data_IF_435193312531
#
_entry.id   IF_435193312531
#
_cell.length_a   1.000
_cell.length_b   1.000
_cell.length_c   1.000
_cell.angle_alpha   90.00
_cell.angle_beta   90.00
_cell.angle_gamma   90.00
#
_symmetry.space_group_name_H-M   'P 1'
#
loop_
_entity.id
_entity.type
_entity.pdbx_description
1 polymer ?
#
# COMPACT_ATOMS: atom_id res chain seq x y z
N UNK A 1 -33.58 23.32 -2.90
CA UNK A 1 -31.95 23.25 -3.28
C UNK A 1 -31.35 21.53 -2.45
N UNK A 2 -31.07 20.59 -3.46
CA UNK A 2 -30.26 19.63 -3.13
C UNK A 2 -28.91 20.14 -3.25
N UNK A 3 -28.16 19.55 -2.44
CA UNK A 3 -26.56 19.89 -2.18
C UNK A 3 -25.94 18.98 -3.10
N UNK A 4 -24.91 19.05 -4.28
CA UNK A 4 -24.24 18.03 -4.81
C UNK A 4 -23.62 17.00 -3.94
N UNK A 5 -23.94 15.91 -4.28
CA UNK A 5 -23.26 14.85 -3.30
C UNK A 5 -21.91 14.93 -3.66
N UNK A 6 -20.64 15.45 -3.14
CA UNK A 6 -19.42 15.37 -3.17
C UNK A 6 -19.19 13.86 -2.51
N UNK A 7 -19.55 12.88 -2.69
CA UNK A 7 -19.04 11.39 -2.18
C UNK A 7 -19.43 10.46 -2.82
N UNK A 8 -18.98 10.13 -3.98
CA UNK A 8 -19.16 8.49 -4.15
C UNK A 8 -17.56 7.52 -5.02
N UNK A 9 -16.66 8.48 -4.91
CA UNK A 9 -15.62 7.43 -5.42
C UNK A 9 -14.92 7.86 -3.99
N UNK A 10 -14.25 7.00 -2.63
CA UNK A 10 -13.64 7.64 -1.73
C UNK A 10 -12.41 7.19 -1.89
N UNK A 11 -11.65 7.88 -0.88
CA UNK A 11 -10.03 8.42 -1.21
C UNK A 11 -9.41 6.72 -1.75
N UNK A 12 -8.71 7.21 -3.62
CA UNK A 12 -8.20 6.13 -4.31
C UNK A 12 -7.44 5.21 -3.45
N UNK A 13 -7.12 5.45 -2.70
CA UNK A 13 -6.04 4.40 -1.92
C UNK A 13 -6.89 3.50 -1.17
N UNK A 14 -7.91 3.75 -0.57
CA UNK A 14 -9.21 2.81 0.26
C UNK A 14 -9.86 1.70 -0.21
N UNK A 15 -9.43 0.31 0.31
CA UNK A 15 -9.44 -0.78 -0.02
C UNK A 15 -8.78 -1.74 0.34
N UNK A 16 -8.99 -3.32 0.25
CA UNK A 16 -8.25 -3.98 0.07
C UNK A 16 -7.09 -4.34 -1.27
N UNK A 17 -5.77 -4.17 -1.18
CA UNK A 17 -5.23 -4.83 -2.71
C UNK A 17 -4.34 -6.08 -2.60
N UNK A 18 -4.06 -6.60 -3.29
CA UNK A 18 -3.57 -8.14 -3.39
C UNK A 18 -2.22 -8.16 -4.57
N UNK A 19 -1.16 -8.71 -4.25
CA UNK A 19 -0.14 -8.64 -5.57
C UNK A 19 1.47 -9.43 -4.98
N UNK A 20 2.15 -8.82 -4.90
CA UNK A 20 3.85 -9.52 -4.68
C UNK A 20 4.98 -8.29 -5.10
N UNK A 21 5.59 -8.85 -4.48
CA UNK A 21 6.94 -7.91 -4.20
C UNK A 21 8.30 -8.93 -4.44
N UNK A 22 9.33 -8.41 -4.75
CA UNK A 22 10.25 -9.71 -4.82
C UNK A 22 12.00 -8.78 -5.26
N UNK A 23 12.96 -9.28 -5.22
CA UNK A 23 14.59 -8.73 -5.69
C UNK A 23 14.79 -9.01 -6.91
N UNK A 24 13.88 -10.42 -7.43
CA UNK A 24 13.67 -10.86 -8.88
C UNK A 24 12.56 -12.03 -8.86
N UNK A 25 12.40 -12.57 -10.09
CA UNK A 25 11.44 -12.94 -10.79
C UNK A 25 11.65 -14.38 -9.93
N UNK A 26 12.00 -14.80 -9.39
CA UNK A 26 12.41 -16.50 -8.66
C UNK A 26 11.42 -16.06 -7.11
N UNK A 27 12.19 -15.08 -6.49
CA UNK A 27 12.05 -14.90 -5.38
C UNK A 27 10.52 -13.78 -4.85
N UNK A 28 9.65 -14.20 -5.44
CA UNK A 28 8.14 -13.53 -5.19
C UNK A 28 7.81 -13.76 -3.86
N UNK A 29 7.25 -12.58 -3.22
CA UNK A 29 6.64 -12.72 -1.82
C UNK A 29 4.97 -12.18 -2.07
N UNK A 30 3.88 -12.46 -1.60
CA UNK A 30 2.74 -12.33 -1.68
C UNK A 30 2.30 -11.17 -0.84
N UNK A 31 1.76 -10.22 -1.03
CA UNK A 31 1.68 -9.15 -0.24
C UNK A 31 0.13 -8.95 -0.15
N UNK A 32 -0.68 -8.56 1.10
CA UNK A 32 -1.98 -7.63 0.65
C UNK A 32 -2.03 -6.73 1.70
N UNK A 33 -2.45 -5.60 1.04
CA UNK A 33 -2.50 -4.33 2.36
C UNK A 33 -4.09 -4.11 2.12
N UNK A 34 -4.52 -3.93 3.63
CA UNK A 34 -5.74 -3.31 4.07
C UNK A 34 -5.39 -1.82 4.18
N UNK A 35 -5.85 -0.91 3.70
CA UNK A 35 -5.89 0.58 3.41
C UNK A 35 -6.99 1.35 3.80
N UNK A 36 -7.40 2.00 4.88
CA UNK A 36 -8.32 2.76 5.27
C UNK A 36 -8.42 4.31 5.03
N UNK A 37 -9.92 5.06 4.85
CA UNK A 37 -9.05 6.57 5.04
C UNK A 37 -10.49 6.66 6.18
N UNK A 38 -10.54 7.55 6.27
CA UNK A 38 -11.01 8.59 8.14
C UNK A 38 -11.67 9.66 7.49
N UNK A 39 -11.04 10.17 6.78
CA UNK A 39 -11.64 11.53 6.02
C UNK A 39 -10.42 12.55 6.09
N UNK A 40 -9.21 12.03 7.02
CA UNK A 40 -7.93 12.67 7.00
C UNK A 40 -6.95 12.18 7.10
N UNK A 41 -6.69 10.93 7.45
CA UNK A 41 -5.19 10.10 7.08
C UNK A 41 -5.56 8.88 6.38
N UNK A 42 -4.53 8.64 5.98
CA UNK A 42 -4.96 7.32 5.52
C UNK A 42 -4.15 6.45 6.82
N UNK A 43 -4.87 5.35 6.74
CA UNK A 43 -4.13 3.59 7.83
C UNK A 43 -4.33 2.65 7.30
N UNK A 44 -3.63 1.55 7.91
CA UNK A 44 -3.59 0.57 7.21
C UNK A 44 -2.85 -0.48 7.97
N UNK A 45 -3.00 -1.62 7.30
CA UNK A 45 -1.73 -2.71 7.24
C UNK A 45 -1.28 -3.64 6.18
N UNK A 46 -0.18 -3.93 6.02
CA UNK A 46 0.19 -5.28 5.38
C UNK A 46 0.39 -6.75 6.06
N UNK A 47 0.01 -7.32 5.28
CA UNK A 47 -0.51 -8.83 5.45
C UNK A 47 -1.62 -8.69 6.94
N UNK A 48 -2.69 -8.19 6.44
CA UNK A 48 -3.81 -8.61 7.73
C UNK A 48 -3.92 -10.02 8.51
N UNK A 49 -3.70 -9.81 9.85
CA UNK A 49 -3.92 -11.25 10.35
C UNK A 49 -3.13 -11.06 12.07
N UNK A 50 -2.75 -12.27 12.44
CA UNK A 50 -1.97 -12.13 13.43
C UNK A 50 -0.81 -11.48 13.60
N UNK A 51 0.00 -11.58 12.82
CA UNK A 51 1.03 -11.04 12.00
C UNK A 51 0.88 -9.41 11.19
N UNK A 52 -0.11 -8.97 11.13
CA UNK A 52 -0.21 -7.38 10.70
C UNK A 52 0.80 -6.61 10.76
N UNK A 53 1.29 -5.76 9.97
CA UNK A 53 2.41 -4.97 10.02
C UNK A 53 1.64 -4.00 9.79
N UNK A 54 1.94 -2.83 10.89
CA UNK A 54 0.77 -1.51 11.41
C UNK A 54 1.78 -0.47 10.08
N UNK A 55 0.83 0.08 9.09
CA UNK A 55 1.19 1.35 8.41
C UNK A 55 1.44 2.45 9.45
N UNK A 56 2.86 2.69 9.44
CA UNK A 56 3.01 4.27 10.26
C UNK A 56 3.02 5.04 9.42
N UNK A 57 2.96 5.43 8.24
CA UNK A 57 2.78 6.46 7.28
C UNK A 57 2.46 5.97 6.60
N UNK A 58 1.17 6.67 5.42
CA UNK A 58 1.05 6.34 4.10
C UNK A 58 0.20 7.86 3.13
N UNK A 59 1.12 8.38 2.24
CA UNK A 59 0.69 9.03 1.66
C UNK A 59 0.60 8.70 0.13
N UNK A 60 -0.64 9.87 -0.27
CA UNK A 60 -0.91 9.79 -2.19
C UNK A 60 -0.49 11.31 -2.11
N UNK A 61 0.77 11.70 -3.25
CA UNK A 61 0.46 13.18 -3.98
C UNK A 61 -0.39 12.84 -5.16
N UNK A 62 -1.24 13.39 -5.19
CA UNK A 62 -2.31 13.78 -6.28
C UNK A 62 -1.87 14.67 -7.61
N UNK A 63 -0.88 15.16 -7.52
CA UNK A 63 0.09 15.63 -8.79
C UNK A 63 0.31 14.96 -9.09
N UNK A 64 0.73 13.49 -9.02
CA UNK A 64 1.79 12.99 -10.00
C UNK A 64 1.43 11.31 -9.55
N UNK A 65 0.53 11.05 -8.64
CA UNK A 65 -0.11 9.96 -8.25
C UNK A 65 0.69 8.77 -7.67
N UNK A 66 1.98 9.69 -7.19
CA UNK A 66 2.97 9.23 -6.18
C UNK A 66 1.96 8.51 -4.94
N UNK A 67 2.93 7.05 -4.53
CA UNK A 67 2.64 6.63 -3.35
C UNK A 67 3.56 6.22 -2.42
N UNK A 68 3.46 6.13 -0.77
CA UNK A 68 4.69 6.40 0.09
C UNK A 68 3.69 5.63 1.48
N UNK A 69 4.24 4.36 1.34
CA UNK A 69 4.29 3.57 2.92
C UNK A 69 5.27 3.64 3.50
N UNK A 70 5.29 3.70 4.93
CA UNK A 70 6.46 3.12 5.70
C UNK A 70 5.79 1.86 6.80
N UNK A 71 6.32 1.22 7.44
CA UNK A 71 5.79 0.40 8.36
C UNK A 71 7.38 -0.19 9.06
N UNK A 72 6.88 -0.48 9.89
CA UNK A 72 7.92 -1.57 11.08
C UNK A 72 7.51 -2.98 11.28
N UNK A 73 8.28 -3.64 11.66
CA UNK A 73 7.81 -5.05 12.43
C UNK A 73 9.42 -5.43 12.75
N UNK A 74 8.99 -6.83 13.73
CA UNK A 74 10.13 -7.51 14.13
C UNK A 74 10.11 -8.37 13.44
N UNK A 75 11.26 -8.93 13.68
CA UNK A 75 12.20 -10.73 13.30
C UNK A 75 12.33 -11.23 14.28
N UNK A 76 12.31 -12.90 14.14
CA UNK A 76 11.70 -13.54 15.45
C UNK A 76 12.85 -13.28 16.73
N UNK A 77 14.09 -13.00 15.96
CA UNK A 77 14.61 -12.64 16.87
C UNK A 77 14.29 -11.22 17.88
N UNK A 78 13.80 -10.16 17.20
CA UNK A 78 13.13 -9.14 18.05
C UNK A 78 13.65 -8.12 17.54
N UNK A 79 14.53 -8.01 16.63
CA UNK A 79 15.46 -6.87 15.71
C UNK A 79 14.25 -6.29 14.93
N UNK A 80 14.42 -5.09 14.46
CA UNK A 80 13.37 -4.03 13.90
C UNK A 80 13.92 -4.44 11.95
N UNK A 81 12.69 -4.68 11.39
CA UNK A 81 12.61 -4.66 10.18
C UNK A 81 11.84 -3.30 9.72
N UNK A 82 12.42 -2.62 8.83
CA UNK A 82 11.45 -1.17 8.78
C UNK A 82 11.20 -2.00 6.73
N UNK A 83 10.07 -1.22 6.33
CA UNK A 83 9.49 -1.66 5.34
C UNK A 83 9.43 0.16 4.64
N UNK A 84 9.78 0.12 3.44
CA UNK A 84 9.36 1.55 2.25
C UNK A 84 9.38 0.87 1.16
N UNK A 85 8.12 1.43 0.53
CA UNK A 85 7.32 1.35 -0.06
C UNK A 85 6.88 2.62 -1.11
N UNK A 86 7.51 2.36 -2.46
CA UNK A 86 7.57 3.94 -3.13
C UNK A 86 7.08 3.20 -4.52
N UNK A 87 5.66 3.98 -4.81
CA UNK A 87 5.10 3.67 -6.26
C UNK A 87 4.23 4.57 -6.53
N UNK A 88 3.61 4.17 -7.61
CA UNK A 88 2.68 5.01 -8.28
C UNK A 88 1.04 4.29 -8.32
N UNK A 89 0.18 5.00 -8.08
CA UNK A 89 -0.99 4.68 -8.11
C UNK A 89 -1.64 4.76 -10.06
N UNK A 90 -2.00 3.44 -10.47
CA UNK A 90 -2.02 3.65 -11.92
C UNK A 90 -3.60 3.26 -12.23
N UNK A 91 -4.19 3.46 -13.30
CA UNK A 91 -5.75 2.83 -13.74
C UNK A 91 -7.08 3.65 -12.56
N UNK A 92 -6.10 4.65 -12.39
CA UNK A 92 -7.55 5.46 -11.33
C UNK A 92 -8.74 5.27 -12.03
N UNK A 93 -9.32 5.53 -13.07
CA UNK A 93 -10.65 5.63 -13.61
C UNK A 93 -11.01 4.26 -13.71
N UNK A 94 -10.26 3.09 -13.71
CA UNK A 94 -10.78 1.52 -14.00
C UNK A 94 -11.10 1.41 -12.70
N UNK A 95 -12.06 0.05 -12.55
CA UNK A 95 -12.36 -0.60 -11.67
C UNK A 95 -11.19 -1.39 -11.13
N UNK A 96 -10.39 -1.72 -11.51
CA UNK A 96 -8.78 -2.17 -11.24
C UNK A 96 -7.70 -1.41 -11.36
N UNK A 97 -7.64 -0.74 -10.57
CA UNK A 97 -6.55 -0.10 -10.11
C UNK A 97 -5.28 -0.82 -9.73
N UNK A 98 -4.28 -0.27 -10.22
CA UNK A 98 -2.86 -0.99 -9.84
C UNK A 98 -1.72 0.06 -9.20
N UNK A 99 -0.92 -0.56 -8.13
CA UNK A 99 0.25 0.49 -7.85
C UNK A 99 1.13 -0.67 -8.19
N UNK A 100 2.05 0.10 -8.67
CA UNK A 100 3.85 -0.21 -9.25
C UNK A 100 4.38 0.55 -8.32
N UNK A 101 5.41 0.08 -8.40
CA UNK A 101 7.04 0.19 -7.28
C UNK A 101 7.80 -0.27 -6.86
N UNK A 102 8.43 -0.27 -5.82
CA UNK A 102 9.64 -0.66 -5.24
C UNK A 102 9.72 -0.40 -3.86
N UNK A 103 9.73 -2.15 -3.74
CA UNK A 103 9.82 -2.22 -1.90
C UNK A 103 10.88 -2.61 -1.03
N UNK A 104 11.16 -1.88 -0.25
CA UNK A 104 12.41 -2.10 0.52
C UNK A 104 11.80 -3.08 2.13
N UNK A 105 12.77 -4.20 2.23
CA UNK A 105 12.52 -4.98 3.58
C UNK A 105 14.04 -4.73 4.15
N UNK A 106 14.24 -4.48 5.37
CA UNK A 106 15.63 -4.10 5.77
C UNK A 106 16.90 -3.64 4.35
N UNK A 107 17.32 -4.93 4.59
CA UNK A 107 18.52 -4.68 3.51
C UNK A 107 18.05 -5.58 1.71
N UNK A 108 16.63 -5.56 1.69
CA UNK A 108 16.32 -6.06 0.50
C UNK A 108 15.22 -5.31 0.08
N UNK A 109 15.99 -5.00 -1.32
CA UNK A 109 14.85 -4.40 -2.41
C UNK A 109 14.59 -5.39 -3.92
N UNK A 110 13.22 -4.76 -4.31
CA UNK A 110 12.79 -4.81 -4.90
C UNK A 110 11.18 -4.48 -5.69
N UNK A 111 10.86 -4.58 -6.95
CA UNK A 111 9.73 -4.39 -7.96
C UNK A 111 8.31 -4.86 -6.98
N UNK A 112 7.58 -3.93 -7.23
CA UNK A 112 6.18 -4.26 -6.04
C UNK A 112 5.12 -4.19 -7.04
N UNK A 113 4.23 -4.49 -7.30
CA UNK A 113 2.86 -4.50 -7.72
C UNK A 113 1.81 -5.31 -6.86
N UNK A 114 0.62 -4.31 -6.56
CA UNK A 114 -0.79 -4.73 -6.03
C UNK A 114 -1.97 -4.47 -6.91
N UNK A 115 -3.06 -5.08 -6.68
CA UNK A 115 -3.76 -4.56 -7.34
C UNK A 115 -4.99 -4.25 -6.72
N UNK A 116 -5.90 -3.37 -7.05
CA UNK A 116 -7.16 -3.54 -5.98
C UNK A 116 -7.92 -4.42 -6.33
N UNK A 117 -8.68 -4.98 -5.46
CA UNK A 117 -9.71 -6.01 -4.81
C UNK A 117 -11.35 -5.34 -5.30
#
# INVERSE_FOLDING_TARGET
MALPASAQFGHPLKGTWSGDWGPNKQERKRVLLDINWDGKALTGAINPGPNAVTLQKATLDPSNWSVHFEAESKDAAGKPIRYVIDGKLENIGAYQRVITGTWTEGAKKGDFKVVRN
#
